data_IF_080751065915
#
_entry.id   IF_080751065915
#
_cell.length_a   1.000
_cell.length_b   1.000
_cell.length_c   1.000
_cell.angle_alpha   90.00
_cell.angle_beta   90.00
_cell.angle_gamma   90.00
#
_symmetry.space_group_name_H-M   'P 1'
#
loop_
_entity.id
_entity.type
_entity.pdbx_description
1 polymer ?
#
# COMPACT_ATOMS: atom_id res chain seq x y z
N UNK A 1 -20.44 6.87 -14.85
CA UNK A 1 -21.14 6.25 -13.67
C UNK A 1 -19.71 6.01 -12.56
N UNK A 2 -20.27 7.00 -11.07
CA UNK A 2 -19.46 7.14 -10.17
C UNK A 2 -19.30 5.72 -9.27
N UNK A 3 -19.82 4.70 -9.54
CA UNK A 3 -20.19 3.41 -8.77
C UNK A 3 -18.61 2.78 -9.43
N UNK A 4 -18.91 2.69 -10.77
CA UNK A 4 -17.21 2.44 -11.73
C UNK A 4 -16.28 2.99 -11.56
N UNK A 5 -16.11 3.98 -11.24
CA UNK A 5 -14.76 4.96 -11.02
C UNK A 5 -14.18 4.23 -9.80
N UNK A 6 -15.45 4.41 -8.56
CA UNK A 6 -14.60 3.88 -7.24
C UNK A 6 -14.43 2.79 -7.36
N UNK A 7 -14.68 1.58 -8.62
CA UNK A 7 -14.53 -0.20 -7.84
C UNK A 7 -12.92 0.05 -9.13
N UNK A 8 -12.97 0.66 -9.84
CA UNK A 8 -11.39 0.87 -10.86
C UNK A 8 -10.76 1.32 -10.12
N UNK A 9 -10.79 2.03 -8.73
CA UNK A 9 -9.50 2.72 -8.08
C UNK A 9 -9.42 1.63 -7.24
N UNK A 10 -10.22 1.19 -6.74
CA UNK A 10 -10.61 -0.42 -5.63
C UNK A 10 -9.22 -1.01 -6.11
N UNK A 11 -9.78 -1.57 -7.66
CA UNK A 11 -8.87 -2.69 -8.04
C UNK A 11 -7.41 -2.53 -8.57
N UNK A 12 -7.54 -1.31 -8.82
CA UNK A 12 -6.25 -0.78 -9.79
C UNK A 12 -5.46 -0.59 -7.71
N UNK A 13 -5.24 -0.05 -7.46
CA UNK A 13 -5.05 0.00 -5.77
C UNK A 13 -4.68 -1.46 -5.44
N UNK A 14 -5.57 -2.26 -5.51
CA UNK A 14 -4.99 -3.06 -5.08
C UNK A 14 -4.07 -4.19 -5.76
N UNK A 15 -4.02 -4.33 -7.33
CA UNK A 15 -3.26 -4.64 -7.97
C UNK A 15 -2.05 -4.42 -7.39
N UNK A 16 -1.98 -2.63 -7.75
CA UNK A 16 0.09 -2.06 -7.60
C UNK A 16 0.21 -2.23 -6.16
N UNK A 17 -0.85 -2.04 -5.37
CA UNK A 17 -0.02 -1.72 -4.17
C UNK A 17 0.05 -3.19 -3.45
N UNK A 18 -0.05 -4.25 -3.67
CA UNK A 18 -0.05 -6.19 -3.31
C UNK A 18 1.78 -6.26 -3.08
N UNK A 19 1.83 -6.13 -4.59
CA UNK A 19 3.24 -6.10 -5.27
C UNK A 19 4.55 -5.49 -4.72
N UNK A 20 4.00 -4.16 -4.52
CA UNK A 20 5.06 -3.43 -4.07
C UNK A 20 4.97 -3.03 -2.47
N UNK A 21 3.97 -3.33 -1.60
CA UNK A 21 4.14 -3.45 -0.73
C UNK A 21 5.26 -5.09 0.13
N UNK A 22 5.03 -6.22 -0.67
CA UNK A 22 5.74 -7.04 -1.29
C UNK A 22 7.31 -6.11 -1.19
N UNK A 23 7.62 -5.55 -2.19
CA UNK A 23 8.98 -5.41 -2.37
C UNK A 23 9.48 -3.93 -0.86
N UNK A 24 8.10 -3.59 -0.40
CA UNK A 24 8.50 -2.43 0.78
C UNK A 24 9.02 -3.32 1.86
N UNK A 25 8.02 -4.48 1.84
CA UNK A 25 8.24 -5.66 2.86
C UNK A 25 10.01 -5.94 3.04
N UNK A 26 10.64 -6.63 1.78
CA UNK A 26 11.64 -7.12 1.67
C UNK A 26 12.80 -5.89 1.85
N UNK A 27 12.71 -4.89 1.86
CA UNK A 27 13.66 -3.82 1.85
C UNK A 27 13.19 -3.09 3.67
N UNK A 28 12.03 -3.42 4.52
CA UNK A 28 12.28 -3.38 5.68
C UNK A 28 12.70 -4.27 6.11
N UNK A 29 12.89 -5.71 5.60
CA UNK A 29 13.66 -7.01 6.02
C UNK A 29 15.01 -6.77 5.53
N UNK A 30 15.73 -5.87 4.77
CA UNK A 30 16.84 -6.00 4.36
C UNK A 30 17.99 -6.14 5.59
N UNK A 31 19.16 -6.82 5.18
CA UNK A 31 20.46 -6.76 5.28
C UNK A 31 21.00 -5.52 6.05
N UNK A 32 21.43 -4.68 5.05
CA UNK A 32 21.58 -3.35 4.56
C UNK A 32 21.37 -2.33 5.66
N UNK A 33 21.92 -1.96 6.03
CA UNK A 33 21.04 -1.05 7.40
C UNK A 33 20.96 0.39 6.73
N UNK A 34 21.46 1.01 5.73
CA UNK A 34 21.15 2.30 5.21
C UNK A 34 19.71 2.04 4.50
N UNK A 35 19.34 0.55 3.70
CA UNK A 35 18.39 0.07 2.79
C UNK A 35 16.73 0.33 3.89
N UNK A 36 16.90 -0.43 5.01
CA UNK A 36 16.33 -0.52 6.21
C UNK A 36 15.75 0.74 7.25
N UNK A 37 16.85 1.35 7.25
CA UNK A 37 16.82 2.71 7.93
C UNK A 37 15.28 3.68 7.01
N UNK A 38 15.86 3.85 6.18
CA UNK A 38 15.39 4.75 4.65
C UNK A 38 13.72 4.03 4.86
N UNK A 39 13.50 2.55 4.51
CA UNK A 39 12.64 2.55 4.69
C UNK A 39 11.76 2.30 5.85
N UNK A 40 11.91 2.17 6.95
CA UNK A 40 11.47 2.51 8.68
C UNK A 40 10.77 3.47 8.58
N UNK A 41 11.55 4.66 8.40
CA UNK A 41 11.07 5.97 8.43
C UNK A 41 9.94 6.60 7.39
N UNK A 42 10.39 5.93 5.83
CA UNK A 42 9.60 5.97 4.70
C UNK A 42 8.21 5.81 5.15
N UNK A 43 7.76 4.19 5.60
CA UNK A 43 6.76 3.69 5.99
C UNK A 43 6.07 4.32 7.07
N UNK A 44 6.66 4.45 8.03
CA UNK A 44 6.14 5.29 9.81
C UNK A 44 6.15 6.96 9.11
N UNK A 45 6.24 7.43 8.12
CA UNK A 45 6.12 9.03 7.82
C UNK A 45 4.20 8.47 7.13
N UNK A 46 4.71 7.64 5.93
CA UNK A 46 3.14 7.34 5.24
C UNK A 46 1.87 6.88 6.67
N UNK A 47 2.51 5.80 7.07
CA UNK A 47 1.32 5.30 8.34
C UNK A 47 0.93 6.29 9.04
N UNK A 48 1.76 7.62 9.22
CA UNK A 48 1.39 8.52 10.35
C UNK A 48 1.31 9.46 10.12
N UNK A 49 0.54 9.68 8.64
CA UNK A 49 0.09 10.92 8.31
C UNK A 49 -0.93 10.49 7.48
N UNK A 50 -2.44 11.49 7.26
CA UNK A 50 -3.73 11.30 7.08
C UNK A 50 -3.39 11.10 5.62
N UNK A 51 -4.24 9.94 5.00
CA UNK A 51 -4.61 9.78 4.00
C UNK A 51 -4.54 10.87 2.81
N UNK A 52 -5.50 11.69 3.29
CA UNK A 52 -6.50 12.99 2.57
C UNK A 52 -5.34 14.11 2.35
N UNK A 53 -4.10 14.45 3.31
CA UNK A 53 -3.05 14.68 3.50
C UNK A 53 -2.10 14.39 2.09
N UNK A 54 -1.96 13.27 2.07
CA UNK A 54 -1.09 12.91 1.14
C UNK A 54 -1.79 12.63 -0.40
N UNK A 55 -2.76 13.10 -0.67
CA UNK A 55 -3.85 13.02 -1.69
C UNK A 55 -3.76 14.57 -2.44
N UNK A 56 -3.65 15.34 -1.27
CA UNK A 56 -3.45 16.84 -1.59
C UNK A 56 -2.17 17.03 -1.94
N UNK A 57 -1.11 16.89 -1.70
CA UNK A 57 0.33 16.23 -1.60
C UNK A 57 0.76 15.86 -2.96
N UNK A 58 0.31 15.03 -3.19
CA UNK A 58 0.35 14.05 -4.29
C UNK A 58 -0.01 14.89 -5.74
N UNK A 59 -1.55 15.52 -5.61
CA UNK A 59 -2.02 15.70 -6.46
C UNK A 59 -1.63 17.56 -6.91
N UNK A 60 -1.13 18.23 -5.76
CA UNK A 60 -1.22 19.63 -5.96
C UNK A 60 0.53 19.69 -5.75
N UNK A 61 0.94 19.24 -5.13
CA UNK A 61 2.57 19.36 -4.97
C UNK A 61 3.50 19.41 -6.33
N UNK A 62 3.25 18.41 -6.91
CA UNK A 62 3.89 18.72 -8.41
C UNK A 62 4.09 19.84 -8.90
N UNK A 63 2.84 20.88 -9.03
CA UNK A 63 2.40 21.99 -9.92
C UNK A 63 3.06 23.00 -8.99
N UNK A 64 2.96 23.12 -7.68
CA UNK A 64 3.52 23.82 -6.50
C UNK A 64 4.94 23.82 -6.70
N UNK A 65 5.59 22.82 -6.68
CA UNK A 65 6.90 22.49 -6.32
C UNK A 65 7.71 22.74 -7.49
N UNK A 66 7.66 21.78 -8.59
CA UNK A 66 8.14 22.25 -10.28
C UNK A 66 7.55 23.17 -10.82
N UNK A 67 6.84 23.30 -10.83
CA UNK A 67 6.02 24.53 -11.65
C UNK A 67 5.51 23.70 -12.54
N UNK A 68 5.69 22.35 -12.91
CA UNK A 68 4.93 21.70 -13.69
C UNK A 68 3.16 21.09 -13.44
N UNK A 69 2.37 20.80 -13.99
CA UNK A 69 1.57 19.80 -13.60
C UNK A 69 1.77 18.85 -14.45
N UNK A 70 2.46 17.94 -13.63
CA UNK A 70 1.87 16.55 -13.96
C UNK A 70 0.77 15.92 -14.02
N UNK A 71 -0.17 16.17 -13.35
CA UNK A 71 -1.43 15.63 -13.57
C UNK A 71 -2.32 16.49 -14.64
N UNK A 72 -2.82 15.91 -15.55
CA UNK A 72 -4.48 16.43 -16.07
C UNK A 72 -5.07 17.05 -15.19
N UNK A 73 -6.08 18.18 -15.42
CA UNK A 73 -7.11 18.94 -14.37
C UNK A 73 -8.16 18.35 -15.23
N UNK A 74 -7.81 17.24 -15.80
CA UNK A 74 -9.21 16.29 -16.25
C UNK A 74 -9.64 15.30 -15.14
N UNK A 75 -10.50 14.37 -15.17
CA UNK A 75 -11.13 13.08 -14.52
C UNK A 75 -10.15 12.07 -14.99
N UNK A 76 -8.91 12.11 -15.71
CA UNK A 76 -8.58 11.04 -15.87
C UNK A 76 -7.21 11.59 -15.04
N UNK A 77 -7.16 12.71 -14.81
CA UNK A 77 -5.51 13.00 -14.19
C UNK A 77 -5.28 13.03 -12.83
N UNK A 78 -7.11 13.26 -12.01
CA UNK A 78 -7.67 13.10 -10.78
C UNK A 78 -7.34 11.50 -10.30
N UNK A 79 -7.93 10.58 -11.34
CA UNK A 79 -8.28 9.42 -10.71
C UNK A 79 -7.01 9.12 -10.67
N UNK A 80 -6.07 8.93 -11.78
CA UNK A 80 -4.61 8.64 -11.62
C UNK A 80 -3.64 8.83 -10.59
N UNK A 81 -3.91 10.44 -9.96
CA UNK A 81 -3.53 10.88 -8.72
C UNK A 81 -3.79 10.24 -7.63
N UNK A 82 -5.21 10.13 -7.33
CA UNK A 82 -5.58 9.55 -6.90
C UNK A 82 -5.70 7.95 -6.41
N UNK A 83 -5.40 7.33 -7.54
CA UNK A 83 -4.83 5.81 -7.25
C UNK A 83 -3.39 5.41 -6.79
N UNK A 84 -2.34 6.85 -7.23
CA UNK A 84 -1.13 6.57 -7.02
C UNK A 84 -0.84 6.46 -5.63
N UNK A 85 -1.59 7.91 -5.00
CA UNK A 85 -1.90 8.13 -3.29
C UNK A 85 -2.08 6.85 -2.74
N UNK A 86 -2.91 5.94 -2.98
CA UNK A 86 -3.72 4.94 -2.47
C UNK A 86 -2.69 3.74 -2.49
N UNK A 87 -2.04 3.06 -3.47
CA UNK A 87 -1.02 2.50 -3.79
C UNK A 87 0.04 2.81 -2.74
N UNK A 88 0.95 4.09 -2.66
CA UNK A 88 1.74 4.41 -1.86
C UNK A 88 1.22 4.00 -0.65
N UNK A 89 0.17 4.62 -0.36
CA UNK A 89 -0.38 4.75 1.30
C UNK A 89 -0.62 2.71 2.13
N UNK A 90 -1.51 2.37 0.59
CA UNK A 90 -1.75 0.84 1.10
C UNK A 90 -0.58 -0.18 1.04
N UNK A 91 0.42 0.33 0.10
CA UNK A 91 1.98 -0.76 -0.08
C UNK A 91 2.54 -0.56 1.47
N UNK A 92 2.59 0.44 1.59
CA UNK A 92 2.92 0.55 3.54
C UNK A 92 2.47 0.01 4.81
N UNK A 93 0.96 0.30 4.47
CA UNK A 93 0.32 -0.87 5.32
C UNK A 93 0.63 -2.46 5.04
N UNK A 94 0.05 -2.63 3.86
CA UNK A 94 0.64 -4.22 3.60
C UNK A 94 2.56 -4.65 3.69
N UNK A 95 3.23 -3.82 3.04
CA UNK A 95 4.62 -4.06 3.90
C UNK A 95 5.19 -4.66 5.07
N UNK A 96 4.19 -4.02 6.16
CA UNK A 96 4.22 -4.44 7.60
C UNK A 96 3.22 -5.42 7.66
N UNK A 97 2.41 -5.78 7.07
CA UNK A 97 1.55 -7.02 7.33
C UNK A 97 2.33 -8.00 7.14
N UNK A 98 3.13 -8.17 5.25
CA UNK A 98 4.13 -8.95 5.42
C UNK A 98 5.11 -9.78 5.82
N UNK A 99 6.03 -8.00 6.42
CA UNK A 99 6.75 -8.31 7.32
C UNK A 99 6.23 -9.18 8.52
N UNK A 100 5.08 -8.53 9.24
CA UNK A 100 4.60 -9.41 10.70
C UNK A 100 4.42 -10.71 10.28
N UNK A 101 4.10 -11.40 9.15
CA UNK A 101 3.73 -12.81 8.39
C UNK A 101 5.20 -13.52 8.49
N UNK A 102 6.33 -12.83 7.81
CA UNK A 102 7.88 -13.46 7.33
C UNK A 102 8.48 -13.50 8.74
N UNK A 103 8.69 -12.34 9.67
CA UNK A 103 8.95 -12.59 11.07
C UNK A 103 8.46 -13.39 12.19
N UNK A 104 6.98 -13.87 12.04
CA UNK A 104 6.12 -14.56 12.70
C UNK A 104 6.15 -15.88 12.44
N UNK A 105 7.00 -16.40 12.11
CA UNK A 105 7.36 -17.92 11.46
C UNK A 105 8.10 -18.25 12.86
N UNK A 106 7.93 -19.10 13.77
CA UNK A 106 8.90 -19.32 14.27
C UNK A 106 10.59 -20.31 14.06
N UNK A 107 11.17 -19.53 14.56
CA UNK A 107 12.72 -20.45 13.90
C UNK A 107 12.90 -21.83 14.01
N UNK A 108 12.26 -22.32 15.54
CA UNK A 108 11.69 -23.72 15.43
C UNK A 108 11.52 -24.31 14.33
N UNK A 109 10.80 -23.74 14.03
CA UNK A 109 9.88 -24.59 12.12
C UNK A 109 11.05 -24.89 11.79
N UNK A 110 12.03 -24.13 11.08
CA UNK A 110 12.82 -24.24 10.08
C UNK A 110 13.38 -25.41 10.43
N UNK A 111 14.17 -25.06 11.50
CA UNK A 111 14.76 -26.42 12.61
C UNK A 111 14.87 -27.57 12.09
N UNK A 112 13.03 -28.14 12.62
CA UNK A 112 12.51 -28.92 12.73
C UNK A 112 12.16 -29.99 11.27
N UNK A 113 11.74 -28.86 10.49
CA UNK A 113 12.40 -29.09 9.24
C UNK A 113 13.41 -29.70 8.36
N UNK A 114 14.53 -28.79 8.56
CA UNK A 114 15.74 -29.17 8.61
C UNK A 114 16.34 -30.58 9.23
N UNK A 115 16.23 -30.76 10.49
CA UNK A 115 16.03 -32.38 11.16
C UNK A 115 15.43 -33.23 10.65
N UNK A 116 14.27 -32.76 9.56
CA UNK A 116 13.73 -34.45 8.81
C UNK A 116 14.79 -34.44 7.36
N UNK A 117 15.30 -33.52 7.27
CA UNK A 117 15.97 -33.44 5.91
C UNK A 117 15.08 -32.67 4.60
N UNK A 118 14.69 -32.11 5.18
CA UNK A 118 13.83 -30.78 4.09
C UNK A 118 14.87 -30.24 3.44
N UNK A 119 14.72 -30.15 2.36
CA UNK A 119 15.38 -28.76 1.40
C UNK A 119 15.01 -27.76 2.03
N UNK A 120 15.89 -26.66 1.38
CA UNK A 120 15.61 -25.07 1.49
C UNK A 120 13.87 -24.23 1.30
N UNK A 121 13.77 -25.38 -0.24
CA UNK A 121 12.62 -24.94 -1.11
C UNK A 121 11.51 -25.49 -0.11
N UNK A 122 11.99 -27.13 0.20
CA UNK A 122 10.65 -28.02 0.67
C UNK A 122 9.87 -26.88 2.34
N UNK A 123 10.92 -26.57 2.82
CA UNK A 123 11.20 -25.83 4.56
C UNK A 123 10.12 -24.34 3.74
N UNK A 124 10.62 -23.72 2.77
CA UNK A 124 10.24 -22.28 2.38
C UNK A 124 8.32 -22.63 2.03
N UNK A 125 8.30 -23.80 1.17
CA UNK A 125 6.80 -23.84 0.55
C UNK A 125 5.97 -24.63 1.31
N UNK A 126 6.60 -25.62 1.92
CA UNK A 126 5.57 -26.76 3.14
C UNK A 126 5.56 -26.03 4.46
N UNK A 127 6.14 -25.02 4.79
CA UNK A 127 6.19 -24.71 6.35
C UNK A 127 6.36 -23.47 6.50
N UNK A 128 6.61 -22.35 6.00
CA UNK A 128 7.02 -21.14 5.98
C UNK A 128 6.01 -20.12 5.26
N UNK A 129 5.82 -20.55 4.60
CA UNK A 129 4.85 -19.90 3.30
C UNK A 129 3.30 -20.26 3.78
N UNK A 130 2.85 -21.75 4.26
CA UNK A 130 1.76 -21.55 4.68
C UNK A 130 1.42 -20.96 6.07
N UNK A 131 2.49 -21.26 6.64
CA UNK A 131 2.38 -20.64 8.67
C UNK A 131 1.98 -18.78 8.26
N UNK A 132 2.74 -18.47 6.94
CA UNK A 132 2.72 -16.72 6.66
C UNK A 132 1.33 -16.32 6.23
N UNK A 133 0.95 -17.10 5.38
CA UNK A 133 -0.22 -16.88 4.88
C UNK A 133 -1.76 -16.48 5.64
N UNK A 134 -1.42 -17.67 7.06
CA UNK A 134 -1.97 -17.97 7.78
C UNK A 134 -2.06 -16.32 9.06
N UNK A 135 -1.22 -15.62 8.78
CA UNK A 135 -1.09 -14.16 10.03
C UNK A 135 -0.93 -13.52 9.17
N UNK A 136 -1.14 -13.33 7.34
CA UNK A 136 -1.03 -12.52 6.80
C UNK A 136 -2.67 -11.80 6.41
N UNK A 137 -3.13 -13.00 6.51
CA UNK A 137 -4.88 -13.30 5.63
C UNK A 137 -5.74 -12.40 6.53
N UNK A 138 -5.73 -12.37 8.08
CA UNK A 138 -6.59 -11.83 9.16
C UNK A 138 -6.11 -10.16 9.00
N UNK A 139 -5.29 -9.49 9.12
CA UNK A 139 -5.03 -7.85 9.10
C UNK A 139 -4.87 -7.45 7.66
N UNK A 140 -4.65 -8.89 6.45
CA UNK A 140 -4.80 -8.53 5.06
C UNK A 140 -6.35 -7.84 4.77
N UNK A 141 -7.47 -8.67 5.27
CA UNK A 141 -8.74 -8.35 5.02
C UNK A 141 -9.10 -7.32 6.19
N UNK A 142 -8.81 -6.89 6.79
CA UNK A 142 -9.28 -5.33 7.72
C UNK A 142 -8.87 -4.02 6.49
N UNK A 143 -7.37 -4.45 6.08
CA UNK A 143 -7.18 -3.06 5.44
C UNK A 143 -7.63 -2.91 3.73
N UNK A 144 -8.29 -4.26 3.52
CA UNK A 144 -8.71 -4.50 2.33
C UNK A 144 -10.55 -3.27 2.50
N UNK A 145 -10.75 -4.13 3.60
CA UNK A 145 -12.15 -3.58 4.16
C UNK A 145 -12.22 -2.25 4.32
N UNK A 146 -10.99 -1.52 4.65
CA UNK A 146 -10.79 0.01 4.87
C UNK A 146 -10.56 0.47 3.76
N UNK A 147 -10.15 -0.43 2.55
CA UNK A 147 -9.71 0.50 1.02
C UNK A 147 -10.92 0.80 0.37
N UNK A 148 -12.05 -0.26 1.05
CA UNK A 148 -13.37 0.24 0.45
C UNK A 148 -14.39 1.29 0.45
N UNK A 149 -13.94 1.21 2.19
CA UNK A 149 -14.65 2.93 2.87
C UNK A 149 -13.70 4.37 2.04
N UNK A 150 -12.42 4.25 2.43
CA UNK A 150 -11.80 5.08 1.93
C UNK A 150 -11.59 5.53 0.02
N UNK A 151 -12.14 4.45 -0.85
CA UNK A 151 -12.55 4.49 -2.14
C UNK A 151 -14.03 5.47 -2.49
N UNK A 152 -14.34 5.09 -1.16
CA UNK A 152 -15.69 5.71 -1.10
C UNK A 152 -15.69 7.77 -0.67
N UNK A 153 -14.77 7.33 0.31
CA UNK A 153 -14.11 8.77 0.74
C UNK A 153 -13.67 9.68 -0.27
N UNK A 154 -12.93 9.21 -1.15
CA UNK A 154 -12.37 10.11 -1.88
C UNK A 154 -13.04 10.53 -3.13
N UNK A 155 -14.03 9.70 -3.63
CA UNK A 155 -15.34 10.36 -4.11
C UNK A 155 -15.85 11.70 -3.88
N UNK A 156 -16.17 11.19 -2.55
CA UNK A 156 -16.86 12.65 -1.84
C UNK A 156 -16.27 14.17 -1.79
N UNK A 157 -14.80 13.69 -2.08
CA UNK A 157 -13.90 14.89 -1.93
C UNK A 157 -13.60 15.17 -3.40
N UNK A 158 -13.62 14.54 -4.37
CA UNK A 158 -13.45 15.05 -5.74
C UNK A 158 -14.55 15.38 -6.03
N UNK A 159 -16.06 15.35 -5.62
CA UNK A 159 -17.54 15.81 -5.82
C UNK A 159 -17.64 17.41 -5.41
N UNK A 160 -16.90 16.93 -3.75
CA UNK A 160 -16.50 18.87 -3.03
C UNK A 160 -15.97 19.55 -4.05
N UNK A 161 -14.70 19.25 -4.19
CA UNK A 161 -13.74 20.17 -4.97
C UNK A 161 -14.67 20.32 -6.35
N UNK A 162 -15.40 19.95 -7.30
CA UNK A 162 -15.71 20.30 -8.26
C UNK A 162 -16.91 21.03 -8.06
N UNK A 163 -18.07 21.42 -7.28
CA UNK A 163 -18.61 22.15 -6.67
C UNK A 163 -17.78 23.72 -6.15
N UNK A 164 -16.34 23.33 -5.48
CA UNK A 164 -16.49 24.29 -4.95
C UNK A 164 -15.48 25.23 -6.34
N UNK A 165 -14.85 24.72 -7.13
CA UNK A 165 -14.33 25.41 -8.68
C UNK A 165 -16.03 26.04 -9.61
N UNK A 166 -16.80 25.53 -9.18
CA UNK A 166 -18.46 25.54 -9.95
C UNK A 166 -18.46 27.43 -9.29
N UNK A 167 -18.30 27.43 -8.19
CA UNK A 167 -18.26 28.70 -6.93
C UNK A 167 -17.70 29.76 -7.55
N UNK A 168 -16.29 29.55 -7.71
CA UNK A 168 -15.57 30.13 -7.84
C UNK A 168 -15.04 31.02 -9.62
N UNK A 169 -15.90 30.46 -10.15
CA UNK A 169 -15.58 31.00 -11.74
C UNK A 169 -16.91 31.78 -11.79
#
# INVERSE_FOLDING_TARGET
SGLWTTFEIFILTLIFSLPLGLIFAFGLLSRFKPVKAVMNVFVWVIRGTPLMLQLIIIFYGPGLWLHQAIWSGDETGRITATVVAFVINYACYFSVIFRGGIEGVPAGQREAGQVLGMTKQQIFFKITLLQMIKRVVPPMSNEIITLVKDTSLARIIAAYELTCLLYTS
#
